data_IF_906545614016
#
_entry.id   IF_906545614016
#
_cell.length_a   1.000
_cell.length_b   1.000
_cell.length_c   1.000
_cell.angle_alpha   90.00
_cell.angle_beta   90.00
_cell.angle_gamma   90.00
#
_symmetry.space_group_name_H-M   'P 1'
#
loop_
_entity.id
_entity.type
_entity.pdbx_description
1 polymer ?
#
# COMPACT_ATOMS: atom_id res chain seq x y z
N UNK A 1 23.55 -15.95 9.47
CA UNK A 1 22.98 -15.55 7.89
C UNK A 1 22.40 -16.41 7.31
N UNK A 2 21.64 -16.03 6.33
CA UNK A 2 21.03 -17.65 5.34
C UNK A 2 21.34 -16.81 4.62
N UNK A 3 22.00 -17.84 2.81
CA UNK A 3 22.39 -16.83 1.48
C UNK A 3 21.50 -16.61 0.89
N UNK A 4 19.91 -16.03 1.25
CA UNK A 4 18.90 -15.31 0.61
C UNK A 4 19.14 -13.78 1.48
N UNK A 5 19.94 -13.48 2.05
CA UNK A 5 20.42 -11.86 2.93
C UNK A 5 20.80 -10.93 1.55
N UNK A 6 20.61 -11.52 0.35
CA UNK A 6 21.04 -10.55 -0.48
C UNK A 6 21.20 -8.85 -0.58
N UNK A 7 22.83 -8.55 0.18
CA UNK A 7 22.62 -7.30 0.47
C UNK A 7 23.40 -6.82 -1.14
N UNK A 8 23.09 -5.86 -1.73
CA UNK A 8 23.54 -5.14 -2.71
C UNK A 8 24.96 -4.15 -2.08
N UNK A 9 25.88 -4.65 -2.23
CA UNK A 9 27.75 -3.56 -2.35
C UNK A 9 27.19 -2.59 -2.18
N UNK A 10 26.82 -2.27 -3.75
CA UNK A 10 26.95 -1.18 -4.62
C UNK A 10 25.99 -0.29 -4.46
N UNK A 11 25.23 -0.28 -3.40
CA UNK A 11 23.91 0.53 -3.13
C UNK A 11 24.13 0.61 -1.35
N UNK A 12 24.55 1.87 -0.79
CA UNK A 12 24.81 2.24 0.33
C UNK A 12 23.80 1.81 1.29
N UNK A 13 23.61 1.25 2.25
CA UNK A 13 22.54 0.77 3.16
C UNK A 13 21.65 1.96 3.81
N UNK A 14 20.64 2.26 2.50
CA UNK A 14 19.72 2.93 2.79
C UNK A 14 18.21 2.97 3.74
N UNK A 15 18.17 3.21 4.78
CA UNK A 15 16.78 3.06 5.24
C UNK A 15 15.66 4.11 4.49
N UNK A 16 14.43 3.47 4.00
CA UNK A 16 13.63 4.08 3.43
C UNK A 16 12.01 4.36 4.54
N UNK A 17 11.71 5.63 4.74
CA UNK A 17 10.89 5.61 5.85
C UNK A 17 9.49 6.37 5.24
N UNK A 18 8.66 5.93 5.25
CA UNK A 18 7.35 6.68 4.77
C UNK A 18 6.11 6.65 5.82
N UNK A 19 5.34 7.72 6.13
CA UNK A 19 4.28 7.91 7.18
C UNK A 19 2.95 8.19 6.44
N UNK A 20 1.81 7.27 6.33
CA UNK A 20 1.03 7.27 5.53
C UNK A 20 -0.33 7.22 6.28
N UNK A 21 -1.29 7.32 6.05
CA UNK A 21 -2.76 6.99 6.06
C UNK A 21 -3.23 5.51 6.55
N UNK A 22 -3.58 4.53 6.77
CA UNK A 22 -3.64 3.38 6.82
C UNK A 22 -4.47 2.87 5.87
N UNK A 23 -5.15 4.13 5.30
CA UNK A 23 -6.35 3.76 3.81
C UNK A 23 -5.11 4.02 2.43
N UNK A 24 -4.14 4.55 2.70
CA UNK A 24 -3.56 4.47 1.32
C UNK A 24 -1.88 4.00 1.32
N UNK A 25 -2.31 3.38 0.09
CA UNK A 25 -1.34 2.21 -0.03
C UNK A 25 -0.37 2.87 -0.91
N UNK A 26 1.09 3.15 0.25
CA UNK A 26 2.18 3.57 -0.55
C UNK A 26 3.78 2.64 -0.26
N UNK A 27 4.64 2.94 -1.16
CA UNK A 27 5.40 2.17 -1.44
C UNK A 27 6.99 3.51 -1.04
N UNK A 28 7.39 2.48 0.11
CA UNK A 28 8.47 3.44 0.58
C UNK A 28 9.75 3.54 -0.17
N UNK A 29 10.08 2.79 -1.08
CA UNK A 29 11.06 2.38 -1.95
C UNK A 29 11.14 3.08 -3.26
N UNK A 30 9.62 3.70 -3.06
CA UNK A 30 9.73 4.99 -4.50
C UNK A 30 9.48 6.14 -3.47
N UNK A 31 8.33 6.54 -2.87
CA UNK A 31 7.91 7.54 -2.18
C UNK A 31 8.31 7.73 -0.83
N UNK A 32 9.09 7.31 -0.38
CA UNK A 32 9.52 7.36 1.44
C UNK A 32 10.69 7.77 1.44
N UNK A 33 10.98 8.66 2.53
CA UNK A 33 12.50 9.44 2.93
C UNK A 33 13.62 8.57 3.16
N UNK A 34 14.66 8.59 2.36
CA UNK A 34 15.52 8.30 2.49
C UNK A 34 16.43 8.48 4.01
N UNK A 35 16.63 7.75 4.94
CA UNK A 35 17.40 7.86 6.20
C UNK A 35 18.89 6.82 6.01
N UNK A 36 20.05 8.15 6.32
CA UNK A 36 21.54 7.62 6.31
C UNK A 36 21.52 6.77 7.43
N UNK A 37 22.44 5.39 7.54
CA UNK A 37 22.36 5.11 8.40
C UNK A 37 23.86 5.87 9.27
N UNK A 38 23.88 5.72 10.70
CA UNK A 38 24.91 6.64 11.70
C UNK A 38 24.18 7.70 12.53
N UNK A 39 23.25 7.90 12.27
CA UNK A 39 22.50 9.47 12.18
C UNK A 39 21.35 8.75 13.18
N UNK A 40 21.17 10.15 14.46
CA UNK A 40 19.98 10.20 14.41
C UNK A 40 19.08 11.36 14.00
N UNK A 41 17.77 10.63 14.07
CA UNK A 41 16.86 11.91 13.23
C UNK A 41 15.49 12.34 14.21
N UNK A 42 15.52 13.43 14.16
CA UNK A 42 14.02 13.85 15.34
C UNK A 42 13.45 13.80 13.57
N UNK A 43 12.51 13.27 13.64
CA UNK A 43 10.96 13.21 13.03
C UNK A 43 9.86 13.95 13.45
N UNK A 44 9.56 14.82 12.83
CA UNK A 44 8.41 15.49 13.42
C UNK A 44 7.35 15.34 11.68
N UNK A 45 5.86 15.28 12.63
CA UNK A 45 4.78 14.48 11.60
C UNK A 45 3.62 15.75 11.82
N UNK A 46 3.43 16.40 11.09
CA UNK A 46 2.23 17.44 10.83
C UNK A 46 0.76 16.98 10.21
N UNK A 47 -0.06 16.86 10.36
CA UNK A 47 -1.46 16.01 10.00
C UNK A 47 -2.15 17.35 9.40
N UNK A 48 -2.19 17.61 7.96
CA UNK A 48 -3.10 18.82 7.86
C UNK A 48 -4.77 18.11 7.04
N UNK A 49 -5.72 18.30 7.40
CA UNK A 49 -6.85 17.78 6.80
C UNK A 49 -7.60 18.39 5.61
N UNK A 50 -8.45 18.37 4.83
CA UNK A 50 -8.73 18.98 3.64
C UNK A 50 -9.95 18.57 3.31
N UNK A 51 -11.10 18.92 3.27
CA UNK A 51 -12.83 18.58 2.86
C UNK A 51 -12.99 19.45 2.40
N UNK A 52 -13.21 18.72 0.91
CA UNK A 52 -14.01 18.92 0.12
C UNK A 52 -15.26 19.26 -0.06
N UNK A 53 -15.86 19.75 -0.89
CA UNK A 53 -17.91 19.74 -0.38
C UNK A 53 -18.38 19.20 -2.00
N UNK A 54 -18.89 17.88 -1.47
CA UNK A 54 -19.51 17.20 -2.73
C UNK A 54 -20.52 17.81 -3.75
N UNK A 55 -21.12 16.84 -4.61
CA UNK A 55 -22.13 17.64 -5.48
C UNK A 55 -23.35 18.34 -4.57
N UNK A 56 -23.97 19.71 -5.19
CA UNK A 56 -23.66 20.39 -6.28
C UNK A 56 -22.07 21.05 -6.78
N UNK A 57 -21.23 21.27 -5.76
CA UNK A 57 -20.14 22.33 -5.71
C UNK A 57 -19.16 21.31 -6.87
N UNK A 58 -18.24 22.02 -7.42
CA UNK A 58 -17.48 21.62 -8.51
C UNK A 58 -16.69 20.54 -8.66
N UNK A 59 -16.16 20.26 -7.13
CA UNK A 59 -14.65 19.29 -7.09
C UNK A 59 -15.16 18.18 -7.51
N UNK A 60 -17.02 17.72 -7.49
CA UNK A 60 -17.11 16.09 -7.46
C UNK A 60 -17.08 15.03 -6.91
N UNK A 61 -16.58 15.49 -5.54
CA UNK A 61 -15.87 14.82 -4.83
C UNK A 61 -16.46 13.51 -4.38
N UNK A 62 -15.94 12.30 -3.81
CA UNK A 62 -16.67 10.94 -3.16
C UNK A 62 -15.75 11.01 -2.19
N UNK A 63 -17.29 10.72 -1.11
CA UNK A 63 -17.03 10.05 0.26
C UNK A 63 -16.44 8.55 0.55
N UNK A 64 -15.44 8.29 0.04
CA UNK A 64 -14.90 6.53 0.06
C UNK A 64 -15.59 5.83 1.01
N UNK A 65 -14.92 6.80 2.09
CA UNK A 65 -15.55 5.97 3.52
C UNK A 65 -17.00 5.48 3.57
N UNK A 66 -17.96 6.59 3.54
CA UNK A 66 -19.40 6.06 3.45
C UNK A 66 -19.99 5.39 2.08
N UNK A 67 -18.91 5.15 1.08
CA UNK A 67 -19.47 4.37 0.02
C UNK A 67 -18.35 2.88 0.68
N UNK A 68 -17.87 2.75 1.23
CA UNK A 68 -17.40 1.92 1.82
C UNK A 68 -18.26 1.48 2.99
N UNK A 69 -18.79 2.02 4.13
CA UNK A 69 -19.84 1.61 4.68
C UNK A 69 -20.84 0.74 4.11
N UNK A 70 -21.85 1.56 3.15
CA UNK A 70 -22.14 1.08 2.29
C UNK A 70 -22.63 0.15 1.90
N UNK A 71 -21.41 -0.50 0.80
CA UNK A 71 -20.89 -1.56 0.24
C UNK A 71 -20.38 -2.77 1.41
N UNK A 72 -20.95 -2.87 2.25
CA UNK A 72 -20.54 -3.88 3.45
C UNK A 72 -18.95 -3.58 3.42
N UNK A 73 -18.71 -2.60 3.79
CA UNK A 73 -17.53 -3.05 4.37
C UNK A 73 -16.36 -3.21 3.23
N UNK A 74 -16.61 -3.32 1.66
CA UNK A 74 -16.17 -3.31 0.83
C UNK A 74 -15.71 -2.20 -0.25
N UNK A 75 -14.63 -2.77 -1.02
CA UNK A 75 -14.10 -1.69 -2.10
C UNK A 75 -12.59 -0.38 -1.09
N UNK A 76 -12.38 0.37 -2.06
CA UNK A 76 -11.79 1.28 -1.90
C UNK A 76 -11.98 2.17 -0.40
N UNK A 77 -11.08 2.90 -0.22
CA UNK A 77 -11.79 3.64 1.44
C UNK A 77 -10.94 4.82 1.16
N UNK A 78 -10.04 4.45 0.10
CA UNK A 78 -9.52 6.43 -1.02
C UNK A 78 -9.16 6.24 -2.30
N UNK A 79 -8.96 7.69 -2.63
CA UNK A 79 -8.36 7.98 -3.94
C UNK A 79 -7.38 7.00 -4.28
N UNK A 80 -6.64 6.72 -3.70
CA UNK A 80 -5.16 6.24 -3.63
C UNK A 80 -5.27 4.90 -4.04
N UNK A 81 -6.37 4.17 -3.04
CA UNK A 81 -6.72 2.76 -3.32
C UNK A 81 -7.02 2.29 -4.38
N UNK A 82 -7.99 2.55 -4.94
CA UNK A 82 -9.13 3.32 -5.94
C UNK A 82 -8.14 2.96 -6.97
N UNK A 83 -7.59 4.07 -7.34
CA UNK A 83 -6.33 3.85 -8.69
C UNK A 83 -5.06 3.10 -8.38
N UNK A 84 -5.05 2.68 -7.42
CA UNK A 84 -4.43 1.20 -6.81
C UNK A 84 -5.08 -0.36 -7.57
N UNK A 85 -6.10 -0.27 -6.72
CA UNK A 85 -7.14 -1.44 -7.66
C UNK A 85 -7.49 -1.04 -8.96
N UNK A 86 -7.19 0.01 -9.92
CA UNK A 86 -7.19 -0.11 -11.38
C UNK A 86 -5.85 -0.67 -11.78
N UNK A 87 -5.16 -0.40 -10.93
CA UNK A 87 -3.51 -0.94 -11.51
C UNK A 87 -3.92 -2.79 -11.37
N UNK A 88 -4.13 -3.03 -10.39
CA UNK A 88 -3.93 -4.01 -9.90
C UNK A 88 -4.82 -4.92 -10.83
N UNK A 89 -6.03 -4.52 -11.57
CA UNK A 89 -6.93 -4.97 -12.44
C UNK A 89 -6.20 -5.14 -13.44
N UNK A 90 -5.41 -4.02 -13.88
CA UNK A 90 -4.62 -4.16 -15.35
C UNK A 90 -3.64 -5.13 -15.45
N UNK A 91 -2.96 -5.31 -14.16
CA UNK A 91 -1.98 -6.56 -14.31
C UNK A 91 -2.54 -7.50 -14.23
N UNK A 92 -3.15 -8.35 -13.68
CA UNK A 92 -4.19 -9.13 -13.80
C UNK A 92 -4.31 -9.75 -15.36
N UNK A 93 -5.05 -8.75 -15.57
CA UNK A 93 -5.66 -8.71 -17.28
C UNK A 93 -4.36 -9.39 -18.03
N UNK A 94 -3.29 -8.10 -18.29
CA UNK A 94 -2.51 -7.97 -18.71
C UNK A 94 -1.18 -9.06 -18.72
N UNK A 95 -1.27 -9.93 -17.43
CA UNK A 95 -0.46 -10.18 -17.21
C UNK A 95 -0.43 -11.49 -16.71
N UNK A 96 -1.92 -12.03 -16.29
CA UNK A 96 -2.03 -13.15 -15.36
C UNK A 96 -1.20 -13.32 -14.09
N UNK A 97 -0.72 -11.86 -13.22
CA UNK A 97 -0.01 -11.84 -12.03
C UNK A 97 -0.29 -10.43 -11.62
N UNK A 98 -0.02 -10.28 -10.03
CA UNK A 98 0.10 -9.11 -9.25
C UNK A 98 1.49 -8.58 -9.77
N UNK A 99 1.41 -7.03 -10.28
CA UNK A 99 3.18 -6.46 -10.09
C UNK A 99 3.26 -5.70 -8.74
N UNK A 100 4.02 -5.86 -8.02
CA UNK A 100 4.38 -5.08 -7.01
C UNK A 100 4.46 -3.22 -6.99
N UNK A 101 3.81 -2.90 -7.56
CA UNK A 101 3.55 -1.35 -7.79
C UNK A 101 2.83 -1.06 -6.29
N UNK A 102 2.06 -1.84 -5.49
CA UNK A 102 1.41 -1.17 -4.76
C UNK A 102 2.20 -2.26 -3.38
N UNK A 103 1.66 -1.88 -2.39
CA UNK A 103 2.22 -2.68 -0.75
C UNK A 103 0.69 -3.45 -0.90
N UNK A 104 -0.14 -4.11 -1.42
CA UNK A 104 -0.76 -4.97 -1.25
C UNK A 104 -0.75 -6.25 -0.10
N UNK A 105 -1.62 -6.21 0.95
CA UNK A 105 -0.86 -6.92 2.38
C UNK A 105 -0.79 -8.36 1.77
N UNK A 106 -0.66 -8.74 0.78
CA UNK A 106 -0.70 -9.93 0.47
C UNK A 106 -0.49 -10.59 -0.94
N UNK A 107 0.00 -10.13 -1.86
CA UNK A 107 -0.19 -10.74 -3.33
C UNK A 107 -0.09 -12.20 -3.23
N UNK A 108 -1.02 -12.58 -4.20
CA UNK A 108 -1.30 -14.21 -4.02
C UNK A 108 -0.66 -14.61 -5.27
N UNK A 109 -0.11 -13.92 -6.46
CA UNK A 109 0.62 -14.01 -7.63
C UNK A 109 1.11 -13.37 -8.22
N UNK A 110 2.34 -13.03 -7.11
CA UNK A 110 3.13 -12.16 -7.54
C UNK A 110 3.83 -12.39 -9.15
N UNK A 111 3.94 -11.60 -10.17
CA UNK A 111 4.64 -11.89 -11.23
C UNK A 111 6.14 -11.75 -10.96
N UNK A 112 6.66 -12.69 -12.01
CA UNK A 112 8.78 -12.69 -11.83
C UNK A 112 9.13 -11.62 -12.29
N UNK A 113 10.02 -11.45 -12.15
CA UNK A 113 11.00 -10.22 -12.84
C UNK A 113 11.19 -10.35 -14.34
N UNK A 114 10.99 -11.25 -15.16
CA UNK A 114 11.01 -11.56 -16.63
C UNK A 114 9.90 -11.15 -17.01
N UNK A 115 8.51 -11.17 -16.67
CA UNK A 115 7.12 -10.34 -17.08
C UNK A 115 7.25 -9.19 -17.65
N UNK A 116 8.25 -8.39 -16.84
CA UNK A 116 8.11 -7.13 -17.38
C UNK A 116 8.31 -6.90 -19.01
N UNK A 117 9.19 -7.63 -19.70
CA UNK A 117 8.80 -7.34 -20.95
C UNK A 117 8.05 -8.03 -21.93
N UNK A 118 7.29 -8.52 -21.55
CA UNK A 118 6.37 -9.24 -22.25
C UNK A 118 5.24 -8.04 -22.79
N UNK A 119 5.18 -7.27 -23.79
CA UNK A 119 4.13 -6.62 -23.94
C UNK A 119 2.71 -7.20 -23.39
N UNK A 120 1.66 -6.36 -23.13
CA UNK A 120 0.40 -7.05 -22.54
C UNK A 120 -0.64 -7.48 -23.79
N UNK A 121 -1.03 -8.63 -23.04
CA UNK A 121 -1.67 -9.42 -24.56
C UNK A 121 -2.81 -8.88 -24.58
N UNK A 122 -3.63 -8.06 -24.01
CA UNK A 122 -4.85 -7.23 -23.91
C UNK A 122 -4.80 -5.45 -24.65
N UNK A 123 -4.52 -5.70 -25.83
CA UNK A 123 -4.61 -4.25 -26.11
C UNK A 123 -5.68 -3.35 -25.92
N UNK A 124 -6.90 -3.27 -25.40
CA UNK A 124 -7.49 -2.62 -24.65
C UNK A 124 -7.73 -2.59 -23.14
N UNK A 125 -6.85 -3.12 -22.44
CA UNK A 125 -6.55 -3.27 -20.87
C UNK A 125 -6.00 -1.59 -20.73
N UNK A 126 -5.24 -1.09 -21.74
CA UNK A 126 -4.48 -0.01 -21.16
C UNK A 126 -5.50 1.21 -21.14
N UNK A 127 -6.93 1.22 -21.95
CA UNK A 127 -7.93 2.16 -22.00
C UNK A 127 -8.54 1.66 -21.22
N UNK A 128 -9.24 0.48 -20.79
CA UNK A 128 -9.92 -0.16 -19.69
C UNK A 128 -9.62 0.47 -18.38
N UNK A 129 -7.99 0.37 -18.05
CA UNK A 129 -7.45 1.11 -16.58
C UNK A 129 -7.36 2.24 -16.79
N UNK A 130 -6.93 3.40 -17.54
CA UNK A 130 -7.30 4.45 -17.99
C UNK A 130 -9.18 4.86 -17.68
N UNK A 131 -10.20 4.47 -18.19
CA UNK A 131 -11.01 4.79 -17.78
C UNK A 131 -11.46 4.70 -16.37
N UNK A 132 -11.06 3.46 -16.04
CA UNK A 132 -11.13 2.92 -14.30
C UNK A 132 -10.42 4.15 -13.33
N UNK A 133 -9.35 4.65 -13.37
CA UNK A 133 -8.61 5.36 -13.11
C UNK A 133 -9.01 7.39 -13.56
N UNK A 134 -10.19 7.61 -14.16
CA UNK A 134 -11.04 8.18 -14.48
C UNK A 134 -11.52 8.24 -13.89
N UNK A 135 -12.69 7.06 -13.10
CA UNK A 135 -13.87 6.98 -12.31
C UNK A 135 -13.01 7.10 -11.02
N UNK A 136 -11.97 7.64 -10.31
CA UNK A 136 -11.57 7.32 -8.97
C UNK A 136 -11.63 8.87 -9.15
N UNK A 137 -12.87 9.77 -8.37
CA UNK A 137 -13.04 10.72 -8.19
C UNK A 137 -12.20 11.35 -7.02
N UNK A 138 -11.69 12.77 -7.11
CA UNK A 138 -11.17 13.36 -5.42
C UNK A 138 -11.93 12.79 -4.33
N UNK A 139 -11.43 12.60 -3.46
CA UNK A 139 -11.73 12.40 -2.02
C UNK A 139 -12.76 13.46 -1.36
N UNK A 140 -13.54 13.32 -0.31
CA UNK A 140 -13.98 14.67 0.18
C UNK A 140 -13.44 14.76 0.92
N UNK A 141 -12.58 13.64 1.63
CA UNK A 141 -11.99 14.05 3.05
C UNK A 141 -10.31 13.24 2.77
N UNK A 142 -9.22 14.05 2.70
CA UNK A 142 -8.00 13.58 2.30
C UNK A 142 -6.99 14.01 3.89
N UNK A 143 -6.17 13.20 4.27
CA UNK A 143 -5.41 13.65 5.25
C UNK A 143 -4.20 14.16 4.54
N UNK A 144 -3.27 14.99 4.72
CA UNK A 144 -2.01 15.30 4.22
C UNK A 144 -1.44 15.21 5.50
N UNK A 145 -0.21 14.21 5.38
CA UNK A 145 0.98 14.63 6.57
C UNK A 145 2.25 14.89 5.92
N UNK A 146 2.59 16.10 6.25
CA UNK A 146 3.80 16.43 5.99
C UNK A 146 4.88 16.13 7.45
N UNK A 147 5.95 15.63 6.54
CA UNK A 147 7.41 14.84 7.79
C UNK A 147 8.29 15.91 7.50
N UNK A 148 8.79 16.44 8.43
CA UNK A 148 9.80 17.55 8.58
C UNK A 148 10.75 16.56 9.54
N UNK A 149 12.32 16.46 9.14
CA UNK A 149 13.23 15.45 9.73
C UNK A 149 14.36 16.42 9.64
N UNK A 150 14.95 16.47 10.60
CA UNK A 150 16.13 17.03 11.34
C UNK A 150 16.95 16.02 11.91
N UNK A 151 18.67 15.79 10.93
CA UNK A 151 19.07 14.91 11.31
C UNK A 151 20.88 15.59 12.13
N UNK A 152 20.88 14.47 12.88
CA UNK A 152 22.20 15.26 13.75
C UNK A 152 22.88 14.01 13.95
N UNK A 153 24.50 14.41 12.74
CA UNK A 153 25.31 13.31 13.11
C UNK A 153 25.66 12.74 15.16
N UNK A 154 25.73 11.59 15.27
CA UNK A 154 25.91 10.87 15.89
C UNK A 154 27.37 10.26 15.68
N UNK A 155 28.54 11.27 16.53
CA UNK A 155 30.18 10.19 16.48
C UNK A 155 29.62 9.03 17.76
N UNK A 156 29.30 8.04 16.71
CA UNK A 156 29.29 6.94 17.75
C UNK A 156 30.95 6.11 17.45
N UNK A 157 31.26 6.34 18.78
CA UNK A 157 32.55 5.51 18.77
C UNK A 157 32.56 4.05 18.29
N UNK A 158 33.62 3.98 17.93
CA UNK A 158 34.06 2.69 17.28
C UNK A 158 33.69 1.32 18.39
N UNK A 159 33.34 1.52 19.29
CA UNK A 159 33.75 0.32 20.65
C UNK A 159 32.00 -0.46 20.76
N UNK A 160 31.07 0.88 19.88
CA UNK A 160 29.48 0.39 20.22
C UNK A 160 29.05 0.00 19.02
N UNK A 161 29.91 0.01 18.23
CA UNK A 161 29.03 -0.51 16.43
C UNK A 161 28.45 -2.63 16.82
N UNK A 162 29.08 -2.93 17.84
CA UNK A 162 28.57 -4.75 17.96
C UNK A 162 27.29 -4.32 18.75
N UNK A 163 27.17 -3.06 19.67
CA UNK A 163 26.02 -3.33 20.26
C UNK A 163 24.92 -3.21 19.64
N UNK A 164 25.16 -1.90 18.55
CA UNK A 164 23.84 -1.35 17.49
C UNK A 164 22.96 -2.53 16.98
N UNK A 165 24.19 -3.72 16.44
CA UNK A 165 23.77 -4.64 15.34
C UNK A 165 22.68 -5.90 16.17
N UNK A 166 23.06 -5.84 17.57
CA UNK A 166 21.83 -6.27 18.47
C UNK A 166 20.52 -5.79 18.64
N UNK A 167 20.40 -4.39 18.50
CA UNK A 167 19.71 -3.36 18.96
C UNK A 167 18.77 -3.19 17.54
N UNK A 168 18.92 -3.38 15.99
CA UNK A 168 18.33 -3.35 14.96
C UNK A 168 17.29 -4.36 15.04
N UNK A 169 17.63 -5.60 15.50
CA UNK A 169 17.22 -7.06 15.43
C UNK A 169 16.10 -7.12 16.31
N UNK A 170 16.22 -6.08 17.97
CA UNK A 170 15.18 -6.06 18.73
C UNK A 170 14.00 -5.33 18.54
N UNK A 171 14.74 -4.17 17.47
CA UNK A 171 14.09 -3.27 17.00
C UNK A 171 12.61 -4.28 16.03
N UNK A 172 13.10 -4.61 14.94
CA UNK A 172 12.19 -5.83 14.06
C UNK A 172 11.51 -6.60 15.01
N UNK A 173 11.60 -7.14 16.22
CA UNK A 173 11.03 -8.13 17.10
C UNK A 173 10.26 -7.08 18.62
N UNK A 174 10.31 -5.73 18.43
CA UNK A 174 9.42 -5.06 19.18
C UNK A 174 8.20 -4.49 18.70
N UNK A 175 7.25 -5.50 19.24
CA UNK A 175 5.67 -5.33 18.63
C UNK A 175 5.34 -3.75 19.27
N UNK A 176 6.23 -2.91 19.84
CA UNK A 176 5.59 -1.77 20.78
C UNK A 176 5.37 -0.65 19.41
N UNK A 177 6.08 -0.49 18.81
CA UNK A 177 5.95 0.16 17.27
C UNK A 177 4.12 0.68 16.52
N UNK A 178 4.56 -1.22 16.75
CA UNK A 178 2.91 -1.73 15.90
C UNK A 178 1.69 -1.18 17.18
N UNK A 179 2.10 -1.34 18.58
CA UNK A 179 0.81 -1.33 19.60
C UNK A 179 0.84 0.07 19.44
N UNK A 180 1.51 0.94 19.42
CA UNK A 180 1.38 2.54 19.74
C UNK A 180 0.49 2.97 18.52
N UNK A 181 0.68 2.96 17.05
CA UNK A 181 -0.37 2.98 15.95
C UNK A 181 -1.96 2.44 15.87
N UNK A 182 -1.58 1.50 16.74
CA UNK A 182 -3.06 0.48 17.18
C UNK A 182 -3.75 1.37 18.15
N UNK A 183 -2.79 1.34 19.38
CA UNK A 183 -3.71 2.00 20.80
C UNK A 183 -4.45 3.42 20.73
N UNK A 184 -3.31 4.38 20.07
CA UNK A 184 -4.57 5.53 19.98
C UNK A 184 -5.23 5.79 18.81
N UNK A 185 -5.53 5.10 17.79
CA UNK A 185 -6.11 5.15 16.94
C UNK A 185 -7.85 4.00 16.82
N UNK A 186 -7.56 3.34 17.87
CA UNK A 186 -8.72 2.17 17.82
C UNK A 186 -9.91 3.05 19.29
N UNK A 187 -9.13 4.12 19.63
CA UNK A 187 -10.13 4.52 21.24
C UNK A 187 -11.28 5.97 20.08
N UNK A 188 -11.19 6.15 18.95
CA UNK A 188 -11.72 7.60 18.27
C UNK A 188 -12.78 6.95 17.40
N UNK A 189 -12.48 6.11 16.89
CA UNK A 189 -13.35 5.39 15.61
C UNK A 189 -13.58 4.31 15.53
N UNK A 190 -13.76 3.28 16.58
CA UNK A 190 -14.79 1.82 16.50
C UNK A 190 -14.06 1.28 15.37
N UNK A 191 -12.65 0.65 15.10
CA UNK A 191 -12.25 0.07 14.07
C UNK A 191 -12.27 -1.39 14.53
N UNK A 192 -13.40 -2.26 14.52
CA UNK A 192 -12.75 -3.73 14.26
C UNK A 192 -12.02 -4.20 13.22
N UNK A 193 -10.70 -5.01 13.68
CA UNK A 193 -10.04 -5.47 13.10
C UNK A 193 -10.57 -5.94 11.60
N UNK A 194 -10.50 -6.15 10.64
CA UNK A 194 -10.58 -6.90 9.34
C UNK A 194 -10.42 -7.99 9.62
N UNK A 195 -11.95 -8.62 9.63
CA UNK A 195 -12.23 -9.96 9.97
C UNK A 195 -11.93 -10.22 8.61
N UNK A 196 -10.90 -11.85 8.76
CA UNK A 196 -10.61 -12.80 7.50
C UNK A 196 -11.77 -12.95 6.48
N UNK A 197 -13.00 -12.59 6.67
CA UNK A 197 -14.35 -13.01 5.37
C UNK A 197 -14.38 -12.46 4.11
N UNK A 198 -12.80 -11.93 3.58
CA UNK A 198 -12.68 -11.21 2.52
C UNK A 198 -12.37 -12.74 1.55
N UNK A 199 -12.14 -14.30 1.96
CA UNK A 199 -11.99 -14.75 0.96
C UNK A 199 -12.63 -15.52 0.21
N UNK A 200 -14.46 -15.13 0.42
CA UNK A 200 -15.06 -16.24 -0.32
C UNK A 200 -16.02 -15.31 -1.12
N UNK A 201 -16.05 -15.25 -2.05
CA UNK A 201 -17.36 -14.83 -3.10
C UNK A 201 -16.69 -14.35 -5.03
N UNK A 202 -15.17 -14.36 -5.07
CA UNK A 202 -15.34 -14.34 -6.37
C UNK A 202 -14.31 -15.71 -7.18
N UNK A 203 -15.48 -17.06 -6.74
CA UNK A 203 -15.30 -18.42 -8.00
C UNK A 203 -16.57 -19.02 -8.15
N UNK A 204 -17.11 -18.32 -9.20
CA UNK A 204 -18.07 -19.27 -9.63
C UNK A 204 -19.07 -18.23 -11.03
N UNK A 205 -18.50 -18.80 -11.96
CA UNK A 205 -18.83 -18.98 -13.39
C UNK A 205 -17.90 -19.00 -14.19
N UNK A 206 -18.50 -20.01 -15.28
CA UNK A 206 -19.42 -21.38 -15.38
C UNK A 206 -19.24 -21.70 -16.54
N UNK A 207 -19.33 -23.73 -16.23
CA UNK A 207 -19.07 -24.63 -16.96
C UNK A 207 -20.35 -24.96 -17.91
N UNK A 208 -20.16 -24.36 -19.04
CA UNK A 208 -21.65 -24.56 -19.89
C UNK A 208 -21.27 -25.91 -20.37
N UNK A 209 -22.52 -26.81 -20.17
CA UNK A 209 -23.07 -28.23 -20.44
C UNK A 209 -23.48 -27.83 -21.94
N UNK A 210 -23.25 -28.49 -22.63
CA UNK A 210 -23.65 -28.43 -24.49
C UNK A 210 -24.74 -29.90 -24.14
N UNK A 211 -26.45 -29.55 -24.70
CA UNK A 211 -26.94 -30.72 -24.78
C UNK A 211 -26.63 -32.19 -26.02
N UNK A 212 -27.02 -33.42 -25.27
CA UNK A 212 -26.54 -34.34 -26.49
C UNK A 212 -27.97 -34.15 -27.18
N UNK A 213 -28.01 -34.32 -28.45
CA UNK A 213 -29.51 -35.05 -29.12
C UNK A 213 -29.79 -36.68 -29.00
N UNK A 214 -31.06 -36.31 -28.92
CA UNK A 214 -31.11 -38.31 -28.91
C UNK A 214 -31.84 -37.99 -30.61
N UNK A 215 -31.32 -39.19 -30.92
CA UNK A 215 -31.91 -39.59 -32.14
C UNK A 215 -32.40 -41.15 -31.80
#
# INVERSE_FOLDING_TARGET
>A
MRKDDIFFPWTGNQIFLSIHSPFVPVNPLLEGNHLKSGYEYNIYVRLDEEHLQPHPYETNCTDYDALWRKNNKTGPRSQEMCKALCYLSYSRACYDCEKPKVMLYRPENLCSDQTEWSGCKDENATERRNACRRNCNPACFNLALQIGKNGSLKQVNSNELVTTRQACHKLATSNSLQTIGKTEYEDNFGLEPPTTRFIAKYSASALATQPAELR
#
